data_IF_783171763583
#
_entry.id   IF_783171763583
#
_cell.length_a   1.000
_cell.length_b   1.000
_cell.length_c   1.000
_cell.angle_alpha   90.00
_cell.angle_beta   90.00
_cell.angle_gamma   90.00
#
_symmetry.space_group_name_H-M   'P 1'
#
loop_
_entity.id
_entity.type
_entity.pdbx_description
1 polymer ?
#
# COMPACT_ATOMS: atom_id res chain seq x y z
N UNK A 1 38.16 -19.09 35.05
CA UNK A 1 37.45 -18.01 34.79
C UNK A 1 37.59 -17.57 33.05
N UNK A 2 36.46 -17.36 32.75
CA UNK A 2 36.37 -17.52 31.50
C UNK A 2 36.58 -15.87 30.76
N UNK A 3 37.47 -16.50 29.91
CA UNK A 3 38.40 -15.09 28.92
C UNK A 3 37.27 -14.02 28.60
N UNK A 4 35.65 -14.62 28.20
CA UNK A 4 34.51 -13.79 28.18
C UNK A 4 34.30 -12.40 28.91
N UNK A 5 34.96 -12.31 30.31
CA UNK A 5 34.57 -11.46 30.93
C UNK A 5 35.30 -10.24 31.37
N UNK A 6 36.47 -10.29 30.44
CA UNK A 6 37.67 -9.54 30.46
C UNK A 6 37.66 -8.05 29.61
N UNK A 7 36.71 -7.74 28.78
CA UNK A 7 36.25 -6.50 28.07
C UNK A 7 35.10 -5.69 29.39
N UNK A 8 34.58 -6.66 30.51
CA UNK A 8 33.19 -6.21 30.55
C UNK A 8 33.84 -5.28 31.74
N UNK A 9 35.18 -6.04 32.46
CA UNK A 9 35.50 -5.73 33.55
C UNK A 9 36.36 -4.23 33.45
N UNK A 10 37.38 -4.51 32.00
CA UNK A 10 37.83 -3.39 31.28
C UNK A 10 37.04 -1.92 31.49
N UNK A 11 35.82 -2.14 30.63
CA UNK A 11 34.66 -1.29 30.89
C UNK A 11 34.29 -0.73 31.88
N UNK A 12 34.02 -1.25 33.11
CA UNK A 12 34.02 -1.00 34.50
C UNK A 12 35.18 -0.40 35.15
N UNK A 13 36.43 -1.10 34.45
CA UNK A 13 37.38 0.14 35.04
C UNK A 13 37.75 1.29 34.45
N UNK A 14 37.38 1.48 33.13
CA UNK A 14 37.25 2.83 32.31
C UNK A 14 36.16 3.81 32.96
N UNK A 15 35.25 3.12 33.39
CA UNK A 15 33.93 4.00 34.10
C UNK A 15 34.05 4.51 35.46
N UNK A 16 35.06 3.76 36.21
CA UNK A 16 35.21 4.29 37.28
C UNK A 16 36.55 5.23 37.49
N UNK A 17 37.93 5.10 36.22
CA UNK A 17 38.56 6.01 36.34
C UNK A 17 38.01 7.40 35.14
N UNK A 18 37.05 7.27 34.56
CA UNK A 18 36.14 8.46 33.84
C UNK A 18 35.60 9.15 34.89
N UNK A 19 34.36 8.44 35.95
CA UNK A 19 33.85 9.31 36.95
C UNK A 19 34.59 9.52 38.01
N UNK A 20 36.07 9.22 38.52
CA UNK A 20 36.81 9.80 39.21
C UNK A 20 37.47 11.08 38.58
N UNK A 21 37.92 10.83 37.20
CA UNK A 21 38.14 12.27 36.60
C UNK A 21 37.26 13.50 36.39
N UNK A 22 36.22 12.83 36.59
CA UNK A 22 34.98 13.62 36.86
C UNK A 22 34.85 14.90 38.03
N UNK A 23 34.92 13.84 38.88
CA UNK A 23 35.02 14.08 40.56
C UNK A 23 36.50 14.81 40.80
N UNK A 24 37.19 14.69 40.24
CA UNK A 24 38.46 16.26 40.24
C UNK A 24 38.56 17.20 39.68
N UNK A 25 37.98 17.07 37.75
CA UNK A 25 37.27 18.17 37.51
C UNK A 25 36.06 19.20 38.09
N UNK A 26 35.33 18.39 38.90
CA UNK A 26 34.39 19.48 39.27
C UNK A 26 34.63 19.80 41.02
N UNK A 27 36.13 19.92 41.18
CA UNK A 27 36.31 20.04 42.60
C UNK A 27 35.87 19.62 43.57
N UNK A 28 35.86 18.16 43.06
CA UNK A 28 34.89 17.32 44.75
C UNK A 28 35.48 16.96 45.58
N UNK A 29 35.89 17.58 46.65
CA UNK A 29 36.79 17.01 47.99
C UNK A 29 35.70 15.90 48.29
N UNK A 30 36.41 14.53 47.78
CA UNK A 30 35.34 13.36 48.87
C UNK A 30 36.03 13.43 50.18
N UNK A 31 34.39 13.52 50.90
CA UNK A 31 34.71 14.15 52.21
C UNK A 31 34.05 12.54 52.54
N UNK A 32 34.86 11.37 53.04
CA UNK A 32 34.75 10.12 53.42
C UNK A 32 33.44 9.78 54.84
N UNK A 33 33.87 10.92 55.40
CA UNK A 33 32.96 11.00 57.01
C UNK A 33 31.35 11.06 56.30
N UNK A 34 31.59 12.08 55.47
CA UNK A 34 29.71 12.27 54.85
C UNK A 34 29.26 11.20 54.06
N UNK A 35 30.06 10.42 53.52
CA UNK A 35 29.83 9.37 52.91
C UNK A 35 28.74 8.35 53.40
N UNK A 36 29.82 8.01 54.65
CA UNK A 36 29.28 7.30 56.00
C UNK A 36 27.92 8.03 56.71
N UNK A 37 27.79 9.25 56.93
CA UNK A 37 27.06 9.97 57.02
C UNK A 37 25.71 9.78 56.00
N UNK A 38 25.83 10.07 55.29
CA UNK A 38 24.89 9.80 53.67
C UNK A 38 23.97 8.34 54.14
N UNK A 39 25.19 7.50 54.37
CA UNK A 39 24.56 5.94 54.45
C UNK A 39 23.78 6.08 56.00
N UNK A 40 23.51 6.69 56.96
CA UNK A 40 22.97 6.99 57.79
C UNK A 40 21.73 7.73 57.57
N UNK A 41 21.31 8.47 56.65
CA UNK A 41 20.80 9.02 56.23
C UNK A 41 19.79 8.20 54.91
N UNK A 42 18.81 7.73 55.78
CA UNK A 42 17.48 6.83 54.46
C UNK A 42 16.16 7.52 54.26
N UNK A 43 16.19 8.73 55.19
CA UNK A 43 15.49 9.66 54.55
C UNK A 43 15.79 10.47 52.80
N UNK A 44 16.69 10.54 52.35
CA UNK A 44 16.70 10.41 51.21
C UNK A 44 17.04 9.62 50.03
N UNK A 45 17.40 8.51 50.30
CA UNK A 45 17.40 7.41 49.22
C UNK A 45 15.78 6.79 49.12
N UNK A 46 15.24 6.52 49.92
CA UNK A 46 13.70 6.15 49.38
C UNK A 46 13.10 7.53 48.42
N UNK A 47 13.71 8.14 48.68
CA UNK A 47 12.47 9.19 47.47
C UNK A 47 13.59 8.96 46.00
N UNK A 48 14.74 9.12 46.09
CA UNK A 48 15.18 8.97 44.80
C UNK A 48 15.12 7.70 44.01
N UNK A 49 14.43 6.27 44.68
CA UNK A 49 14.28 5.05 44.91
C UNK A 49 12.68 5.40 44.37
N UNK A 50 11.99 6.13 44.71
CA UNK A 50 10.76 6.17 43.77
C UNK A 50 10.90 6.82 42.35
N UNK A 51 11.87 7.91 42.36
CA UNK A 51 11.83 8.13 41.22
C UNK A 51 12.84 7.01 40.12
N UNK A 52 13.72 6.71 39.98
CA UNK A 52 14.21 5.77 39.42
C UNK A 52 13.39 4.61 39.23
N UNK A 53 12.53 4.15 39.85
CA UNK A 53 11.22 3.33 39.74
C UNK A 53 10.52 3.70 38.51
N UNK A 54 10.04 4.86 39.09
CA UNK A 54 9.02 5.42 38.02
C UNK A 54 9.00 6.15 36.73
N UNK A 55 10.78 6.46 36.65
CA UNK A 55 10.78 7.28 35.56
C UNK A 55 11.01 6.24 33.98
N UNK A 56 11.44 5.00 34.36
CA UNK A 56 11.06 3.93 33.31
C UNK A 56 10.19 3.74 32.87
N UNK A 57 9.25 3.78 34.10
CA UNK A 57 7.74 3.27 33.81
C UNK A 57 7.15 4.25 33.07
N UNK A 58 7.03 5.72 33.34
CA UNK A 58 6.52 6.77 32.98
C UNK A 58 7.46 6.75 31.18
N UNK A 59 8.15 6.61 31.12
CA UNK A 59 9.09 6.73 29.80
C UNK A 59 7.93 5.78 28.36
N UNK A 60 7.84 4.62 29.10
CA UNK A 60 7.42 3.31 28.60
C UNK A 60 6.05 3.99 28.18
N UNK A 61 5.35 4.40 28.93
CA UNK A 61 3.55 4.73 28.86
C UNK A 61 3.70 5.87 27.88
N UNK A 62 4.73 7.02 28.07
CA UNK A 62 4.66 8.07 27.24
C UNK A 62 4.98 7.58 25.82
N UNK A 63 5.98 6.55 25.64
CA UNK A 63 6.22 6.33 24.25
C UNK A 63 5.33 5.45 23.82
N UNK A 64 4.31 4.15 24.59
CA UNK A 64 3.69 3.68 24.05
C UNK A 64 2.46 4.83 23.02
N UNK A 65 1.83 5.78 24.18
CA UNK A 65 0.92 6.95 23.90
C UNK A 65 1.25 7.81 22.69
N UNK A 66 2.27 7.58 22.05
CA UNK A 66 2.63 8.07 20.80
C UNK A 66 3.16 7.30 19.78
N UNK A 67 3.19 6.25 19.74
CA UNK A 67 2.90 4.91 19.00
C UNK A 67 1.66 4.88 19.18
N UNK A 68 0.59 4.56 19.49
CA UNK A 68 -0.65 4.96 19.27
C UNK A 68 -1.37 5.62 18.62
N UNK A 69 -0.87 7.00 19.23
CA UNK A 69 -1.42 8.24 18.25
C UNK A 69 -0.80 8.26 16.82
N UNK A 70 0.25 7.50 16.49
CA UNK A 70 1.20 7.64 15.20
C UNK A 70 0.32 6.50 14.27
N UNK A 71 -0.09 5.11 14.94
CA UNK A 71 -0.85 4.13 14.66
C UNK A 71 -2.24 4.97 14.11
N UNK A 72 -2.90 5.68 15.13
CA UNK A 72 -4.26 6.24 14.68
C UNK A 72 -4.41 7.48 13.52
N UNK A 73 -3.24 8.18 13.57
CA UNK A 73 -2.66 8.90 12.08
C UNK A 73 -2.60 8.36 10.83
N UNK A 74 -2.10 7.09 10.91
CA UNK A 74 -1.16 6.19 9.65
C UNK A 74 -3.00 5.67 9.63
N UNK A 75 -3.86 5.38 10.03
CA UNK A 75 -5.49 5.04 9.99
C UNK A 75 -6.31 5.97 9.20
N UNK A 76 -6.25 6.80 9.87
CA UNK A 76 -7.11 8.55 8.91
C UNK A 76 -6.49 8.65 7.79
N UNK A 77 -5.26 8.89 8.06
CA UNK A 77 -4.63 8.46 6.19
C UNK A 77 -4.52 7.44 4.85
N UNK A 78 -4.90 6.27 5.18
CA UNK A 78 -5.31 5.13 4.35
C UNK A 78 -6.45 5.21 4.16
N UNK A 79 -7.62 6.04 5.14
CA UNK A 79 -8.81 6.27 4.88
C UNK A 79 -9.05 7.57 3.89
N UNK A 80 -8.54 8.16 3.89
CA UNK A 80 -8.18 9.49 3.28
C UNK A 80 -7.74 9.44 1.69
N UNK A 81 -6.40 8.15 1.74
CA UNK A 81 -6.00 7.61 0.65
C UNK A 81 -6.82 6.82 0.00
N UNK A 82 -7.99 5.75 0.78
CA UNK A 82 -9.22 4.98 -0.36
C UNK A 82 -10.12 6.39 -0.78
N UNK A 83 -10.35 7.41 -0.21
CA UNK A 83 -11.42 8.12 -0.40
C UNK A 83 -10.79 9.25 -1.68
N UNK A 84 -8.86 9.59 -1.79
CA UNK A 84 -8.66 10.20 -2.50
C UNK A 84 -8.29 9.04 -4.10
N UNK A 85 -8.27 7.83 -3.98
CA UNK A 85 -8.55 7.10 -4.94
C UNK A 85 -9.74 7.10 -5.80
N UNK A 86 -10.51 6.54 -4.47
CA UNK A 86 -12.22 6.44 -5.16
C UNK A 86 -12.57 8.07 -6.21
N UNK A 87 -12.24 8.76 -5.72
CA UNK A 87 -12.34 10.11 -6.23
C UNK A 87 -11.53 10.50 -7.58
N UNK A 88 -10.47 9.99 -7.94
CA UNK A 88 -9.55 9.80 -9.07
C UNK A 88 -9.79 8.92 -9.88
N UNK A 89 -10.90 7.87 -9.58
CA UNK A 89 -10.93 6.77 -10.35
C UNK A 89 -12.34 7.50 -11.13
N UNK A 90 -12.99 8.11 -10.48
CA UNK A 90 -14.55 8.73 -11.38
C UNK A 90 -13.91 9.76 -12.21
N UNK A 91 -12.71 10.03 -12.25
CA UNK A 91 -12.36 11.48 -12.68
C UNK A 91 -11.46 10.66 -14.18
N UNK A 92 -10.46 9.69 -14.00
CA UNK A 92 -9.26 8.97 -14.72
C UNK A 92 -10.43 8.26 -15.48
N UNK A 93 -11.32 7.00 -15.14
CA UNK A 93 -11.62 6.21 -15.96
C UNK A 93 -13.04 6.54 -16.93
N UNK A 94 -13.80 7.67 -16.66
CA UNK A 94 -14.01 8.04 -18.32
C UNK A 94 -13.45 8.91 -19.17
N UNK A 95 -12.09 9.75 -18.36
CA UNK A 95 -10.96 10.47 -19.48
C UNK A 95 -10.67 9.87 -20.60
N UNK A 96 -10.70 10.03 -21.81
CA UNK A 96 -9.48 9.77 -22.79
C UNK A 96 -8.13 9.92 -22.43
N UNK A 97 -7.15 8.81 -22.33
CA UNK A 97 -5.66 8.79 -22.97
C UNK A 97 -5.11 8.21 -23.91
N UNK A 98 -5.84 8.40 -25.19
CA UNK A 98 -5.74 7.86 -26.64
C UNK A 98 -4.09 7.75 -26.94
N UNK A 99 -3.30 8.65 -26.52
CA UNK A 99 -1.73 8.86 -26.58
C UNK A 99 -1.64 7.31 -25.43
N UNK A 100 -2.12 6.89 -24.63
CA UNK A 100 -1.57 5.33 -23.99
C UNK A 100 -2.53 4.18 -24.65
N UNK A 101 -3.38 4.44 -25.64
CA UNK A 101 -4.42 3.10 -25.96
C UNK A 101 -5.67 2.81 -24.99
N UNK A 102 -5.83 3.86 -24.49
CA UNK A 102 -6.95 4.32 -23.25
C UNK A 102 -8.14 5.00 -23.67
N UNK A 103 -9.25 4.21 -24.33
CA UNK A 103 -10.09 5.37 -24.84
C UNK A 103 -10.95 5.75 -23.53
N UNK A 104 -12.42 6.45 -23.60
CA UNK A 104 -13.06 7.16 -22.48
C UNK A 104 -14.35 5.90 -21.47
N UNK A 105 -14.13 5.61 -20.71
CA UNK A 105 -14.63 4.44 -19.99
C UNK A 105 -14.40 3.41 -20.03
N UNK A 106 -12.91 2.87 -20.67
CA UNK A 106 -12.17 2.12 -21.03
C UNK A 106 -11.37 1.94 -19.51
N UNK A 107 -11.24 0.72 -19.31
CA UNK A 107 -10.01 0.69 -18.11
C UNK A 107 -9.59 -0.59 -18.70
N UNK A 108 -8.16 -0.64 -18.37
CA UNK A 108 -7.26 -2.00 -18.93
C UNK A 108 -7.67 -3.34 -18.55
N UNK A 109 -6.94 -4.25 -18.55
CA UNK A 109 -6.92 -5.36 -18.02
C UNK A 109 -8.12 -5.47 -17.17
N UNK A 110 -8.51 -7.06 -16.61
CA UNK A 110 -9.91 -7.00 -15.75
C UNK A 110 -9.49 -8.49 -15.07
N UNK A 111 -10.12 -8.84 -13.91
CA UNK A 111 -10.33 -10.51 -14.38
C UNK A 111 -12.00 -10.52 -13.34
N UNK A 112 -12.81 -11.33 -13.92
CA UNK A 112 -13.89 -11.43 -13.23
C UNK A 112 -13.61 -12.36 -12.00
N UNK A 113 -14.43 -11.98 -10.65
CA UNK A 113 -13.68 -12.54 -9.12
C UNK A 113 -15.01 -13.28 -8.84
N UNK A 114 -16.36 -12.90 -8.88
CA UNK A 114 -17.59 -13.33 -8.53
C UNK A 114 -18.47 -12.64 -8.77
N UNK A 115 -20.01 -13.43 -9.16
CA UNK A 115 -21.45 -12.61 -9.16
C UNK A 115 -21.71 -12.82 -7.59
N UNK A 116 -21.84 -11.61 -7.26
CA UNK A 116 -22.78 -11.18 -5.98
C UNK A 116 -24.00 -11.03 -6.18
N UNK A 117 -25.24 -11.49 -5.68
CA UNK A 117 -26.49 -10.77 -5.49
C UNK A 117 -26.97 -10.25 -4.10
N UNK A 118 -26.72 -8.67 -4.52
CA UNK A 118 -26.97 -7.81 -3.02
C UNK A 118 -28.59 -7.85 -3.30
N UNK A 119 -29.25 -6.89 -2.44
CA UNK A 119 -30.04 -5.93 -2.34
C UNK A 119 -30.48 -4.97 -4.01
N UNK A 120 -29.47 -4.57 -3.96
CA UNK A 120 -29.84 -4.16 -5.58
C UNK A 120 -29.95 -4.74 -6.86
N UNK A 121 -29.66 -5.96 -6.49
CA UNK A 121 -29.69 -6.88 -8.12
C UNK A 121 -28.26 -7.50 -7.74
N UNK A 122 -28.59 -8.59 -8.89
CA UNK A 122 -27.21 -9.16 -9.08
C UNK A 122 -25.81 -8.58 -9.96
N UNK A 123 -24.86 -8.67 -9.36
CA UNK A 123 -23.74 -7.64 -9.88
C UNK A 123 -22.93 -8.71 -10.50
N UNK A 124 -22.08 -8.36 -11.26
CA UNK A 124 -20.45 -9.39 -11.91
C UNK A 124 -19.28 -8.17 -10.94
N UNK A 125 -18.73 -8.77 -10.60
CA UNK A 125 -17.35 -8.01 -9.59
C UNK A 125 -16.11 -8.60 -10.41
N UNK A 126 -16.02 -7.21 -10.93
CA UNK A 126 -14.49 -7.50 -11.88
C UNK A 126 -13.26 -6.40 -11.27
N UNK A 127 -12.34 -7.15 -11.01
CA UNK A 127 -11.09 -6.34 -10.52
C UNK A 127 -10.22 -5.80 -11.37
N UNK A 128 -10.08 -4.60 -11.76
CA UNK A 128 -9.03 -3.72 -12.15
C UNK A 128 -7.55 -4.63 -12.29
N UNK A 129 -6.72 -5.07 -13.05
CA UNK A 129 -5.40 -5.66 -13.04
C UNK A 129 -4.93 -3.99 -12.39
N UNK A 130 -3.79 -4.04 -11.91
CA UNK A 130 -3.03 -2.86 -11.77
C UNK A 130 -2.26 -2.63 -12.55
N UNK A 131 -2.44 -2.17 -13.67
CA UNK A 131 -1.42 -2.11 -15.12
C UNK A 131 -2.39 -0.93 -16.24
N UNK A 132 -1.53 -0.46 -16.54
CA UNK A 132 -2.57 0.35 -17.78
C UNK A 132 -2.20 2.22 -16.98
N UNK A 133 -2.20 3.32 -17.91
CA UNK A 133 -2.15 4.78 -17.81
C UNK A 133 -3.32 5.21 -16.16
N UNK A 134 -4.80 4.71 -16.72
CA UNK A 134 -5.39 5.03 -15.43
C UNK A 134 -5.07 4.85 -14.16
N UNK A 135 -5.00 3.52 -14.24
CA UNK A 135 -4.78 2.91 -12.62
C UNK A 135 -3.87 3.17 -12.31
N UNK A 136 -2.47 3.82 -12.82
CA UNK A 136 -1.22 4.77 -12.31
C UNK A 136 -1.85 5.93 -12.16
N UNK A 137 -2.81 6.54 -12.14
CA UNK A 137 -2.82 8.04 -12.28
C UNK A 137 -3.85 7.81 -11.26
N UNK A 138 -4.75 6.74 -10.36
CA UNK A 138 -5.45 6.40 -9.46
C UNK A 138 -4.55 5.88 -8.14
N UNK A 139 -3.62 4.99 -8.29
CA UNK A 139 -2.60 4.61 -7.42
C UNK A 139 -1.73 6.11 -7.00
N UNK A 140 -1.15 6.76 -8.02
CA UNK A 140 -0.47 8.15 -7.39
C UNK A 140 -1.39 8.94 -6.60
N UNK A 141 -2.51 9.29 -6.50
CA UNK A 141 -3.57 9.95 -5.72
C UNK A 141 -3.33 8.96 -4.85
N UNK A 142 -3.80 7.82 -4.37
CA UNK A 142 -3.94 7.39 -2.89
C UNK A 142 -1.96 7.13 -2.23
N UNK A 143 -1.32 7.09 -3.24
CA UNK A 143 0.10 7.44 -2.56
C UNK A 143 0.53 8.95 -1.73
N UNK A 144 -0.08 9.53 -2.64
CA UNK A 144 0.24 11.24 -2.50
C UNK A 144 -0.53 11.23 -0.90
N UNK A 145 -1.82 10.82 -0.62
CA UNK A 145 -2.54 11.04 0.65
C UNK A 145 -1.91 10.32 1.40
N UNK A 146 -1.28 9.06 1.23
CA UNK A 146 0.08 8.56 2.59
C UNK A 146 1.11 8.90 2.79
N UNK A 147 1.54 9.96 2.25
CA UNK A 147 2.76 10.67 2.30
C UNK A 147 3.36 11.23 2.99
N UNK A 148 2.01 11.69 4.18
CA UNK A 148 2.64 12.44 5.49
C UNK A 148 2.61 11.44 6.17
N UNK A 149 2.48 9.90 6.14
CA UNK A 149 2.73 9.13 7.39
C UNK A 149 4.23 8.47 6.73
N UNK A 150 4.93 8.66 5.51
CA UNK A 150 6.07 8.11 4.89
C UNK A 150 6.88 8.55 5.28
N UNK A 151 7.99 7.57 5.88
CA UNK A 151 9.22 8.03 6.49
C UNK A 151 10.03 9.24 5.34
N UNK A 152 10.78 10.39 6.05
CA UNK A 152 11.53 11.38 5.43
C UNK A 152 12.75 10.71 5.52
N UNK A 153 13.43 9.53 5.77
CA UNK A 153 14.97 9.43 5.62
C UNK A 153 14.52 8.12 4.18
N UNK A 154 15.84 7.89 3.81
CA UNK A 154 15.99 7.36 2.97
C UNK A 154 15.73 5.65 3.13
N UNK A 155 15.16 5.10 2.43
CA UNK A 155 14.60 3.72 2.85
C UNK A 155 15.72 2.64 1.67
N UNK A 156 16.53 3.18 1.16
CA UNK A 156 16.69 1.96 -0.23
C UNK A 156 15.84 2.22 -1.61
N UNK A 157 14.40 3.00 -1.15
CA UNK A 157 13.96 3.20 -2.31
C UNK A 157 14.12 4.24 -2.97
N UNK A 158 14.16 3.89 -4.44
CA UNK A 158 14.13 4.66 -5.33
C UNK A 158 12.98 5.42 -5.77
N UNK A 159 12.74 6.50 -6.47
CA UNK A 159 12.10 7.33 -6.62
C UNK A 159 11.67 6.27 -8.71
N UNK A 160 10.68 5.99 -8.72
CA UNK A 160 9.98 5.42 -10.22
C UNK A 160 9.57 6.64 -11.31
N UNK A 161 9.50 6.35 -12.40
CA UNK A 161 8.93 7.15 -13.40
C UNK A 161 8.17 8.11 -13.02
N UNK A 162 6.81 7.72 -12.73
CA UNK A 162 5.43 8.12 -12.29
C UNK A 162 5.77 9.20 -11.07
N UNK A 163 7.10 9.10 -10.15
CA UNK A 163 7.15 9.61 -9.13
C UNK A 163 7.79 10.99 -9.54
N UNK A 164 8.71 10.53 -10.48
CA UNK A 164 9.92 11.75 -11.34
C UNK A 164 9.07 13.02 -11.81
N UNK A 165 7.94 12.89 -12.52
CA UNK A 165 6.40 13.80 -12.93
C UNK A 165 6.31 14.49 -11.77
N UNK A 166 5.77 13.86 -10.93
CA UNK A 166 5.05 14.40 -10.10
C UNK A 166 5.78 15.12 -8.87
N UNK A 167 7.04 14.94 -8.60
CA UNK A 167 7.41 15.62 -7.97
C UNK A 167 8.15 16.87 -7.62
N UNK A 168 7.77 17.43 -8.91
CA UNK A 168 8.40 19.33 -8.94
C UNK A 168 7.01 19.77 -8.74
N UNK A 169 5.71 19.43 -9.02
CA UNK A 169 4.20 19.69 -8.52
C UNK A 169 4.27 19.73 -7.04
N UNK A 170 4.50 18.83 -6.31
CA UNK A 170 5.16 18.83 -4.81
C UNK A 170 5.54 19.58 -4.55
N UNK A 171 6.81 19.82 -5.34
CA UNK A 171 7.26 20.86 -3.92
C UNK A 171 7.50 22.12 -4.52
N UNK A 172 6.84 21.93 -5.99
CA UNK A 172 6.02 23.20 -6.12
C UNK A 172 5.24 23.93 -5.08
N UNK A 173 4.14 23.21 -4.71
CA UNK A 173 2.73 23.27 -3.73
C UNK A 173 3.44 23.50 -2.10
N UNK A 174 4.47 22.46 -2.40
CA UNK A 174 4.97 22.71 -0.92
C UNK A 174 5.47 24.25 -0.61
N UNK A 175 6.85 24.19 -1.47
CA UNK A 175 6.91 25.77 -1.17
C UNK A 175 5.83 27.06 -1.36
N UNK A 176 5.01 27.01 -1.84
CA UNK A 176 3.91 28.12 -1.99
C UNK A 176 3.54 28.11 -0.78
N UNK A 177 3.12 26.64 0.20
CA UNK A 177 2.39 27.26 1.29
C UNK A 177 3.67 26.99 2.73
N UNK A 178 4.73 26.95 2.12
CA UNK A 178 6.16 27.37 3.26
C UNK A 178 7.23 27.55 2.87
N UNK A 179 7.08 29.06 2.09
CA UNK A 179 8.02 29.68 1.70
C UNK A 179 9.59 30.04 2.41
N UNK A 180 9.23 30.06 3.38
CA UNK A 180 10.39 30.25 4.39
C UNK A 180 11.71 28.82 4.38
N UNK A 181 10.68 27.39 3.97
CA UNK A 181 11.53 26.38 3.99
C UNK A 181 12.23 26.42 2.38
N UNK A 182 12.52 27.55 1.49
CA UNK A 182 13.00 27.42 0.18
C UNK A 182 14.62 27.17 0.51
N UNK A 183 15.13 27.90 1.30
CA UNK A 183 16.56 27.72 1.45
C UNK A 183 17.37 26.66 1.95
N UNK A 184 16.26 25.62 2.57
CA UNK A 184 16.54 24.38 3.36
C UNK A 184 16.68 23.00 2.22
N UNK A 185 18.02 22.79 2.48
CA UNK A 185 18.45 21.87 1.11
C UNK A 185 17.96 20.73 1.75
N UNK A 186 17.14 20.05 2.54
CA UNK A 186 17.13 19.06 3.08
C UNK A 186 15.10 18.46 3.13
N UNK A 187 14.85 19.97 2.13
CA UNK A 187 13.47 19.88 2.00
C UNK A 187 13.34 18.97 0.91
N UNK A 188 13.80 18.90 -0.36
CA UNK A 188 13.42 18.36 -1.50
C UNK A 188 13.90 17.07 -1.31
N UNK A 189 14.90 15.98 -0.83
CA UNK A 189 15.20 15.20 -0.44
C UNK A 189 14.15 13.97 0.41
N UNK A 190 13.60 14.61 1.21
CA UNK A 190 12.69 14.35 2.29
C UNK A 190 11.39 14.17 1.31
N UNK A 191 10.42 15.35 0.73
CA UNK A 191 9.53 15.03 -0.15
C UNK A 191 10.15 13.78 -1.05
N UNK A 192 11.41 13.84 -1.99
CA UNK A 192 11.17 12.79 -2.67
C UNK A 192 11.47 11.32 -1.96
N UNK A 193 12.08 11.20 -0.97
CA UNK A 193 11.99 9.88 0.30
C UNK A 193 10.49 9.26 0.36
N UNK A 194 9.87 10.53 0.72
CA UNK A 194 8.80 10.06 1.40
C UNK A 194 7.97 9.39 0.15
N UNK A 195 8.03 10.27 -1.38
CA UNK A 195 7.10 9.96 -2.33
C UNK A 195 7.33 8.95 -2.65
N UNK A 196 8.55 8.20 -3.03
CA UNK A 196 9.52 7.04 -2.82
C UNK A 196 8.42 6.12 -2.15
N UNK A 197 8.71 6.63 -1.28
CA UNK A 197 7.92 5.22 -0.21
C UNK A 197 6.76 4.89 -0.39
N UNK A 198 5.86 6.39 -0.62
CA UNK A 198 4.60 6.15 -0.79
C UNK A 198 3.98 5.23 -2.10
N UNK A 199 4.68 5.60 -3.29
CA UNK A 199 4.44 4.55 -4.28
C UNK A 199 5.07 3.61 -4.29
N UNK A 200 5.81 2.60 -3.75
CA UNK A 200 6.24 1.57 -3.37
C UNK A 200 5.17 1.00 -2.43
N UNK A 201 4.93 1.64 -1.27
CA UNK A 201 4.13 0.81 -0.46
C UNK A 201 2.77 1.07 -0.29
N UNK A 202 2.34 1.86 -1.22
CA UNK A 202 0.71 1.93 -1.36
C UNK A 202 0.31 1.17 -2.40
N UNK A 203 -0.52 0.10 -2.21
CA UNK A 203 -1.43 -0.94 -2.98
C UNK A 203 -2.86 -0.13 -3.31
N UNK A 204 -3.27 -0.24 -4.23
CA UNK A 204 -4.80 0.03 -4.78
C UNK A 204 -5.35 -1.29 -5.09
N UNK A 205 -6.21 -1.39 -5.26
CA UNK A 205 -7.24 -2.15 -5.68
C UNK A 205 -8.46 -1.48 -5.70
N UNK A 206 -9.03 -2.44 -7.43
CA UNK A 206 -10.30 -1.57 -7.78
C UNK A 206 -11.15 -2.98 -8.10
N UNK A 207 -12.25 -3.08 -7.24
CA UNK A 207 -13.10 -3.79 -7.92
C UNK A 207 -14.34 -3.09 -8.38
N UNK A 208 -14.84 -3.19 -9.32
CA UNK A 208 -16.40 -2.82 -10.18
C UNK A 208 -17.23 -3.71 -10.09
N UNK A 209 -18.10 -3.00 -9.61
CA UNK A 209 -19.53 -3.64 -9.59
C UNK A 209 -20.33 -3.57 -10.53
N UNK A 210 -20.27 -4.50 -11.55
CA UNK A 210 -21.23 -3.96 -13.04
C UNK A 210 -22.47 -4.92 -13.01
N UNK A 211 -23.58 -3.89 -13.12
CA UNK A 211 -24.86 -4.61 -12.81
C UNK A 211 -25.33 -5.86 -13.96
N UNK A 212 -25.97 -6.80 -13.86
CA UNK A 212 -26.15 -7.85 -14.42
C UNK A 212 -27.11 -8.14 -15.98
N UNK A 213 -27.99 -6.29 -15.57
CA UNK A 213 -28.82 -5.82 -16.58
C UNK A 213 -28.23 -5.28 -17.85
N UNK A 214 -26.75 -5.10 -17.42
CA UNK A 214 -25.70 -4.26 -18.83
C UNK A 214 -25.16 -5.35 -18.89
N UNK A 215 -24.43 -5.21 -20.67
CA UNK A 215 -23.83 -6.15 -21.01
C UNK A 215 -22.61 -5.94 -20.59
N UNK A 216 -21.94 -7.48 -20.52
CA UNK A 216 -20.88 -7.43 -19.45
C UNK A 216 -19.41 -7.12 -20.37
N UNK A 217 -18.53 -6.77 -19.09
CA UNK A 217 -17.82 -6.33 -19.77
C UNK A 217 -16.73 -7.05 -21.13
N UNK A 218 -17.13 -8.03 -21.22
CA UNK A 218 -16.49 -8.93 -22.26
C UNK A 218 -16.38 -8.49 -23.43
N UNK A 219 -15.64 -8.82 -24.57
CA UNK A 219 -15.76 -8.67 -25.93
C UNK A 219 -17.38 -9.13 -26.23
N UNK A 220 -18.43 -8.00 -26.66
CA UNK A 220 -19.17 -7.91 -27.21
C UNK A 220 -19.50 -7.22 -27.98
N UNK A 221 -19.97 -7.78 -29.41
CA UNK A 221 -20.12 -7.44 -30.62
C UNK A 221 -21.82 -7.09 -30.81
N UNK A 222 -22.28 -6.34 -30.26
CA UNK A 222 -23.91 -6.10 -30.87
C UNK A 222 -24.10 -5.15 -31.99
N UNK A 223 -23.93 -5.78 -33.30
CA UNK A 223 -24.63 -5.11 -34.42
C UNK A 223 -26.24 -5.09 -34.55
N UNK A 224 -26.34 -2.98 -34.56
CA UNK A 224 -25.49 -2.33 -35.61
C UNK A 224 -24.77 -1.56 -34.97
N UNK A 225 -24.53 -1.68 -33.41
CA UNK A 225 -24.28 -0.65 -32.26
C UNK A 225 -22.94 -0.65 -32.18
N UNK A 226 -21.73 -1.23 -33.37
CA UNK A 226 -20.90 -0.82 -32.96
C UNK A 226 -19.78 0.08 -32.09
N UNK A 227 -20.14 1.24 -32.63
CA UNK A 227 -19.85 2.51 -31.98
C UNK A 227 -20.60 2.97 -31.03
N UNK A 228 -21.35 1.78 -30.16
CA UNK A 228 -22.32 2.23 -29.28
C UNK A 228 -21.48 2.04 -27.71
N UNK A 229 -21.00 0.80 -27.79
CA UNK A 229 -19.88 -0.37 -26.98
C UNK A 229 -18.82 -1.10 -27.31
N UNK A 230 -18.17 -0.33 -26.57
CA UNK A 230 -16.85 -0.82 -26.48
C UNK A 230 -16.23 -1.92 -25.16
N UNK A 231 -15.39 -2.57 -26.12
CA UNK A 231 -14.50 -4.05 -25.31
C UNK A 231 -14.26 -3.17 -23.83
N UNK A 232 -13.97 -3.59 -22.55
CA UNK A 232 -14.25 -3.19 -21.37
C UNK A 232 -14.52 -1.82 -20.93
N UNK A 233 -15.65 -2.04 -21.38
CA UNK A 233 -16.37 -0.07 -21.14
C UNK A 233 -16.91 -0.23 -19.73
N UNK A 234 -16.78 0.74 -18.66
CA UNK A 234 -17.71 0.58 -17.30
C UNK A 234 -18.66 1.34 -17.78
N UNK A 235 -19.67 0.78 -16.93
CA UNK A 235 -21.18 1.89 -16.83
C UNK A 235 -21.13 2.38 -15.68
N UNK A 236 -21.88 3.68 -16.50
CA UNK A 236 -22.15 4.75 -15.61
C UNK A 236 -22.58 4.66 -14.74
N UNK A 237 -23.46 3.32 -14.43
CA UNK A 237 -24.22 3.23 -13.03
C UNK A 237 -23.34 2.19 -12.55
N UNK A 238 -22.31 1.94 -12.98
CA UNK A 238 -21.46 0.79 -11.84
C UNK A 238 -20.60 1.33 -10.73
N UNK A 239 -20.62 0.72 -9.68
CA UNK A 239 -20.27 0.75 -8.22
C UNK A 239 -18.64 0.85 -8.41
N UNK A 240 -17.94 1.28 -8.03
CA UNK A 240 -16.79 1.29 -7.29
C UNK A 240 -16.15 1.33 -6.08
N UNK A 241 -15.28 0.40 -6.07
CA UNK A 241 -15.44 -0.48 -4.73
C UNK A 241 -13.60 -0.42 -4.60
N UNK A 242 -13.03 0.58 -3.64
CA UNK A 242 -11.42 1.07 -3.93
C UNK A 242 -11.25 0.51 -2.22
N UNK A 243 -10.04 -0.64 -2.32
CA UNK A 243 -9.44 -0.68 -1.33
C UNK A 243 -8.30 0.00 -1.40
N UNK A 244 -7.13 0.36 -0.75
CA UNK A 244 -6.39 0.72 -0.63
C UNK A 244 -5.67 -0.01 0.64
N UNK A 245 -4.46 -0.72 0.18
CA UNK A 245 -3.37 -0.74 1.40
C UNK A 245 -2.12 -0.41 1.15
N UNK A 246 -1.65 0.32 3.18
CA UNK A 246 -0.70 0.89 3.17
C UNK A 246 -0.02 0.61 3.73
N UNK A 247 1.06 0.38 3.80
CA UNK A 247 2.51 -0.25 4.64
C UNK A 247 3.28 0.54 5.71
N UNK A 248 2.58 1.08 6.71
CA UNK A 248 3.18 1.95 7.26
C UNK A 248 4.55 1.63 8.21
N UNK A 249 5.39 2.50 8.08
CA UNK A 249 6.19 2.76 8.37
C UNK A 249 6.17 2.86 10.05
N UNK A 250 6.78 1.63 11.02
CA UNK A 250 6.58 2.01 12.68
C UNK A 250 8.19 2.87 12.90
N UNK A 251 7.80 3.62 13.77
CA UNK A 251 9.09 4.01 14.51
C UNK A 251 10.12 3.02 15.38
N UNK A 252 11.35 3.56 15.59
CA UNK A 252 11.71 2.39 16.45
C UNK A 252 11.44 3.05 17.95
N UNK A 253 10.60 2.20 18.70
CA UNK A 253 10.14 2.15 19.77
C UNK A 253 9.91 0.91 20.87
N UNK A 254 9.71 0.80 21.74
CA UNK A 254 9.79 -0.23 22.90
C UNK A 254 8.94 -1.64 22.06
N UNK A 255 8.12 -1.49 21.43
CA UNK A 255 7.92 -2.20 20.66
C UNK A 255 8.51 -3.24 19.44
N UNK A 256 9.90 -2.28 18.97
CA UNK A 256 10.64 -3.12 18.49
C UNK A 256 11.73 -3.36 19.51
N UNK A 257 11.67 -2.98 20.58
CA UNK A 257 12.59 -3.90 21.30
C UNK A 257 12.20 -5.75 21.65
N UNK A 258 11.01 -5.32 22.20
CA UNK A 258 9.89 -6.80 22.52
C UNK A 258 9.83 -7.52 21.64
N UNK A 259 9.78 -7.06 19.91
CA UNK A 259 9.72 -7.77 18.85
C UNK A 259 11.43 -8.25 18.51
N UNK A 260 12.01 -7.36 18.85
CA UNK A 260 13.78 -7.72 18.17
C UNK A 260 13.77 -9.29 18.93
N UNK A 261 13.66 -8.97 20.10
CA UNK A 261 14.34 -10.38 21.16
C UNK A 261 13.87 -11.43 20.77
N UNK A 262 12.39 -11.90 20.23
CA UNK A 262 11.81 -13.07 19.44
C UNK A 262 12.69 -13.75 18.37
N UNK A 263 13.18 -13.05 17.35
CA UNK A 263 13.48 -13.21 16.35
C UNK A 263 15.27 -14.35 16.65
N UNK A 264 15.80 -13.42 17.49
CA UNK A 264 16.96 -13.68 18.07
C UNK A 264 16.89 -15.12 18.65
N UNK A 265 16.13 -15.33 19.81
CA UNK A 265 16.22 -16.60 20.60
C UNK A 265 15.90 -17.86 19.29
N UNK A 266 15.11 -17.57 18.16
CA UNK A 266 14.62 -18.57 17.29
C UNK A 266 15.71 -18.98 16.25
N UNK A 267 16.75 -17.70 16.38
CA UNK A 267 18.13 -17.93 15.06
C UNK A 267 19.12 -18.90 15.77
N UNK A 268 18.91 -18.65 17.01
CA UNK A 268 20.43 -19.42 18.24
C UNK A 268 19.57 -21.03 18.12
N UNK A 269 18.26 -21.26 18.28
CA UNK A 269 17.61 -22.24 18.41
C UNK A 269 17.51 -23.57 17.50
N UNK A 270 17.57 -22.15 16.12
CA UNK A 270 17.36 -23.46 14.76
C UNK A 270 19.45 -23.69 14.29
N UNK A 271 20.28 -23.10 15.08
CA UNK A 271 21.77 -23.54 14.84
C UNK A 271 22.30 -25.08 14.83
N UNK A 272 21.42 -25.88 15.34
CA UNK A 272 22.30 -27.32 16.22
C UNK A 272 21.48 -28.53 15.65
N UNK A 273 20.76 -28.48 14.62
CA UNK A 273 20.42 -29.94 14.19
C UNK A 273 20.96 -30.20 12.78
N UNK A 274 22.03 -31.02 13.05
CA UNK A 274 22.73 -32.13 12.29
C UNK A 274 22.85 -32.20 10.78
N UNK A 275 23.75 -31.97 9.83
CA UNK A 275 24.06 -32.15 9.11
C UNK A 275 24.66 -33.85 8.98
N UNK A 276 24.33 -34.67 8.29
CA UNK A 276 24.30 -35.75 7.63
C UNK A 276 24.14 -35.72 6.20
N UNK A 277 25.00 -36.65 5.10
CA UNK A 277 25.56 -36.08 4.01
C UNK A 277 24.70 -36.89 2.66
N UNK A 278 24.86 -36.00 1.71
CA UNK A 278 25.40 -36.30 0.78
C UNK A 278 26.17 -36.02 -0.40
N UNK A 279 27.46 -35.80 -1.09
CA UNK A 279 27.89 -35.46 -2.01
C UNK A 279 27.28 -36.58 -3.05
N UNK A 280 27.16 -36.14 -3.98
CA UNK A 280 26.95 -36.78 -5.44
C UNK A 280 27.13 -35.49 -6.39
N UNK A 281 28.31 -35.12 -7.25
CA UNK A 281 28.58 -35.35 -8.47
C UNK A 281 28.32 -35.09 -9.86
N UNK A 282 28.48 -34.40 -10.48
CA UNK A 282 28.66 -33.89 -11.27
C UNK A 282 27.65 -33.93 -12.57
N UNK A 283 27.43 -33.34 -13.72
CA UNK A 283 28.07 -33.51 -14.75
C UNK A 283 27.08 -31.73 -15.44
N UNK A 284 28.40 -31.44 -16.08
CA UNK A 284 27.85 -30.41 -17.35
C UNK A 284 27.79 -31.21 -18.83
N UNK A 285 27.39 -31.26 -19.81
CA UNK A 285 27.58 -30.52 -20.75
C UNK A 285 26.55 -29.60 -21.51
N UNK A 286 26.99 -28.05 -22.18
CA UNK A 286 26.59 -27.51 -23.19
C UNK A 286 25.17 -28.40 -24.54
N UNK A 287 24.65 -27.11 -24.58
CA UNK A 287 24.27 -26.80 -26.00
C UNK A 287 23.02 -26.62 -26.52
N UNK A 288 22.20 -26.03 -27.61
CA UNK A 288 21.26 -25.99 -28.49
C UNK A 288 20.69 -24.62 -28.55
N UNK A 289 20.76 -23.98 -29.76
CA UNK A 289 19.90 -23.05 -30.41
C UNK A 289 18.90 -23.67 -31.46
N UNK A 290 17.96 -23.27 -31.78
CA UNK A 290 16.70 -23.24 -32.62
C UNK A 290 15.40 -22.30 -32.25
N UNK A 291 14.62 -21.80 -32.20
CA UNK A 291 14.01 -21.02 -33.79
C UNK A 291 12.50 -22.33 -34.40
N UNK A 292 11.86 -21.73 -33.96
CA UNK A 292 10.38 -21.86 -34.89
C UNK A 292 9.24 -21.74 -34.07
N UNK A 293 8.11 -20.70 -34.51
CA UNK A 293 7.70 -20.62 -35.46
C UNK A 293 6.32 -21.77 -36.28
N UNK A 294 5.51 -21.92 -36.09
CA UNK A 294 4.45 -21.18 -36.29
C UNK A 294 2.73 -22.51 -35.75
N UNK A 295 1.48 -21.73 -35.93
CA UNK A 295 0.34 -22.26 -35.96
C UNK A 295 -0.34 -23.02 -35.52
N UNK A 296 -1.53 -22.83 -34.13
CA UNK A 296 -2.64 -23.02 -34.71
C UNK A 296 -3.44 -24.70 -33.84
N UNK A 297 -4.45 -24.07 -33.28
CA UNK A 297 -5.69 -25.03 -33.23
C UNK A 297 -6.74 -23.95 -32.57
N UNK A 298 -7.86 -24.22 -33.31
CA UNK A 298 -8.98 -23.85 -32.51
C UNK A 298 -9.87 -24.65 -32.17
N UNK A 299 -10.71 -24.66 -31.17
CA UNK A 299 -11.84 -25.21 -30.41
C UNK A 299 -11.65 -26.51 -28.94
N UNK A 300 -12.55 -26.22 -28.98
CA UNK A 300 -13.15 -27.26 -27.39
C UNK A 300 -13.47 -27.18 -26.27
N UNK A 301 -14.58 -26.62 -26.05
CA UNK A 301 -15.41 -27.14 -24.51
C UNK A 301 -14.97 -28.21 -23.69
N UNK A 302 -14.87 -27.78 -22.70
CA UNK A 302 -15.42 -28.72 -21.73
C UNK A 302 -15.46 -28.17 -20.13
N UNK A 303 -17.17 -28.26 -20.24
CA UNK A 303 -17.32 -27.92 -18.56
C UNK A 303 -16.88 -29.31 -17.89
N UNK A 304 -16.74 -28.64 -16.50
CA UNK A 304 -16.13 -28.82 -14.99
C UNK A 304 -16.73 -28.15 -13.96
N UNK A 305 -17.30 -29.34 -13.79
CA UNK A 305 -18.45 -29.15 -12.72
C UNK A 305 -17.61 -29.23 -10.93
N UNK A 306 -17.55 -28.52 -10.22
CA UNK A 306 -17.66 -28.82 -8.94
C UNK A 306 -16.23 -28.79 -8.14
N UNK A 307 -15.71 -27.57 -7.64
CA UNK A 307 -14.69 -27.23 -6.69
C UNK A 307 -14.97 -26.75 -5.71
N UNK A 308 -15.70 -27.02 -4.63
CA UNK A 308 -15.76 -26.16 -3.41
C UNK A 308 -15.00 -25.29 -3.14
N UNK A 309 -15.82 -24.41 -3.18
CA UNK A 309 -14.99 -22.62 -2.25
C UNK A 309 -15.46 -23.08 -0.86
N UNK A 310 -13.95 -23.36 0.31
CA UNK A 310 -13.58 -23.35 1.56
C UNK A 310 -13.60 -21.80 2.15
N UNK A 311 -14.97 -21.61 2.02
CA UNK A 311 -15.18 -20.11 3.14
C UNK A 311 -15.28 -20.42 4.14
N UNK A 312 -14.57 -21.00 4.80
CA UNK A 312 -14.49 -21.79 6.09
C UNK A 312 -13.03 -21.58 6.67
N UNK A 313 -12.11 -20.86 7.05
CA UNK A 313 -11.06 -20.57 7.12
C UNK A 313 -10.88 -20.28 8.36
N UNK A 314 -11.12 -20.70 9.53
CA UNK A 314 -10.88 -20.30 10.75
C UNK A 314 -10.00 -19.24 10.90
N UNK A 315 -10.30 -17.96 11.58
CA UNK A 315 -9.23 -17.08 12.01
C UNK A 315 -8.14 -17.45 12.96
N UNK A 316 -7.52 -18.56 12.19
CA UNK A 316 -6.05 -18.55 13.01
C UNK A 316 -5.52 -17.52 13.61
N UNK A 317 -5.03 -17.57 14.50
CA UNK A 317 -4.32 -15.93 15.05
C UNK A 317 -3.31 -16.13 15.15
N UNK A 318 -2.98 -15.60 13.40
CA UNK A 318 -1.64 -15.01 12.77
C UNK A 318 -1.43 -14.10 13.71
N UNK A 319 -0.47 -14.62 14.59
CA UNK A 319 -0.29 -13.80 15.88
C UNK A 319 0.04 -12.47 14.91
N UNK A 320 -0.36 -11.10 15.89
CA UNK A 320 0.22 -9.80 15.23
C UNK A 320 1.96 -9.79 14.62
N UNK A 321 2.22 -10.34 15.64
CA UNK A 321 4.22 -10.43 15.13
C UNK A 321 4.21 -10.68 13.48
N UNK A 322 3.44 -11.91 13.46
CA UNK A 322 3.74 -12.27 11.89
C UNK A 322 3.47 -11.22 10.79
N UNK A 323 2.35 -10.53 11.36
CA UNK A 323 2.38 -9.32 10.06
C UNK A 323 3.18 -8.07 10.16
N UNK A 324 4.25 -7.90 10.83
CA UNK A 324 5.01 -7.07 11.12
C UNK A 324 6.65 -7.76 9.95
N UNK A 325 6.57 -6.89 8.99
CA UNK A 325 7.49 -7.22 8.00
C UNK A 325 8.73 -6.28 8.25
N UNK A 326 9.60 -6.55 8.06
CA UNK A 326 11.18 -5.83 7.89
C UNK A 326 11.58 -5.93 6.60
N UNK A 327 12.14 -4.27 6.35
CA UNK A 327 12.30 -4.26 4.66
C UNK A 327 13.26 -3.07 5.05
N UNK A 328 14.04 -3.61 3.79
CA UNK A 328 15.69 -2.14 4.21
C UNK A 328 15.64 -1.73 5.45
N UNK A 329 15.14 -2.41 6.81
CA UNK A 329 15.56 -2.41 8.07
C UNK A 329 14.43 -1.12 8.52
N UNK A 330 13.40 -1.09 8.06
CA UNK A 330 12.08 -0.52 8.35
C UNK A 330 11.27 -1.67 8.57
N UNK A 331 10.75 -1.70 9.88
CA UNK A 331 9.37 -2.17 10.08
C UNK A 331 8.09 -1.68 10.22
N UNK A 332 7.21 -2.51 8.75
CA UNK A 332 6.39 -2.08 8.56
C UNK A 332 5.11 -2.67 9.51
N UNK A 333 3.48 -2.15 8.82
CA UNK A 333 2.53 -2.78 9.34
C UNK A 333 1.28 -2.16 8.28
N UNK A 334 1.25 -3.30 8.19
CA UNK A 334 -0.31 -3.05 6.50
C UNK A 334 -1.45 -2.32 7.43
N UNK A 335 -1.76 -1.13 6.66
CA UNK A 335 -3.10 -0.81 6.99
C UNK A 335 -4.01 -1.13 6.16
N UNK A 336 -5.02 -0.93 5.97
CA UNK A 336 -6.02 -1.29 4.89
C UNK A 336 -7.44 -0.29 5.38
N UNK A 337 -8.22 0.02 4.02
CA UNK A 337 -9.45 0.92 3.80
C UNK A 337 -10.33 0.99 2.95
N UNK A 338 -11.42 1.17 2.27
CA UNK A 338 -12.14 0.54 1.29
C UNK A 338 -13.37 1.46 1.56
N UNK A 339 -13.40 1.74 -0.06
CA UNK A 339 -14.60 2.98 -0.19
C UNK A 339 -15.19 2.74 -1.07
N UNK A 340 -16.72 2.83 -1.23
CA UNK A 340 -17.43 2.45 -2.27
C UNK A 340 -18.30 3.72 -2.88
N UNK A 341 -18.14 4.05 -4.06
CA UNK A 341 -18.36 5.13 -4.34
C UNK A 341 -19.57 4.51 -6.07
N UNK A 342 -20.24 5.36 -6.27
CA UNK A 342 -21.10 5.22 -7.39
C UNK A 342 -20.41 5.91 -8.87
N UNK A 343 -20.17 5.07 -9.76
CA UNK A 343 -19.35 5.84 -11.27
C UNK A 343 -20.08 6.86 -11.04
N UNK A 344 -19.90 8.40 -11.27
CA UNK A 344 -20.76 9.51 -11.63
C UNK A 344 -20.70 10.02 -13.09
N UNK A 345 -19.80 9.21 -13.97
CA UNK A 345 -19.59 9.38 -15.46
C UNK A 345 -20.58 10.22 -16.32
N UNK A 346 -20.12 10.72 -17.33
CA UNK A 346 -20.92 10.97 -18.39
C UNK A 346 -21.16 9.94 -18.82
N UNK A 347 -23.05 9.51 -19.00
CA UNK A 347 -23.48 8.69 -19.77
C UNK A 347 -22.70 8.31 -21.36
N UNK A 348 -22.74 7.12 -21.66
CA UNK A 348 -21.62 7.16 -22.79
C UNK A 348 -22.13 8.27 -23.99
N UNK A 349 -21.15 8.81 -24.85
CA UNK A 349 -21.23 9.08 -25.66
C UNK A 349 -22.42 9.20 -26.78
N UNK A 350 -22.66 7.90 -26.73
CA UNK A 350 -24.17 7.99 -27.35
C UNK A 350 -25.52 7.57 -26.48
N UNK A 351 -26.73 7.69 -26.60
CA UNK A 351 -27.97 7.61 -25.31
C UNK A 351 -28.22 6.41 -25.82
N UNK A 352 -28.31 5.47 -24.72
CA UNK A 352 -28.62 3.74 -24.61
C UNK A 352 -30.29 4.16 -25.71
N UNK A 353 -30.00 3.38 -26.88
CA UNK A 353 -31.40 2.66 -27.09
C UNK A 353 -31.86 2.01 -26.65
N UNK A 354 -32.72 1.51 -25.35
CA UNK A 354 -32.54 0.12 -24.72
C UNK A 354 -34.44 0.27 -25.48
N UNK A 355 -34.39 -0.19 -26.61
CA UNK A 355 -35.87 -1.13 -26.43
C UNK A 355 -36.00 -1.75 -25.61
N UNK A 356 -37.09 -1.36 -24.78
CA UNK A 356 -37.48 -2.14 -23.33
C UNK A 356 -39.24 -2.67 -24.28
N UNK A 357 -39.45 -2.19 -25.30
CA UNK A 357 -40.57 -3.34 -25.77
C UNK A 357 -40.17 -5.01 -26.07
N UNK A 358 -40.79 -5.70 -25.30
CA UNK A 358 -39.85 -7.31 -25.22
C UNK A 358 -40.06 -7.95 -26.38
N UNK A 359 -40.24 -7.65 -27.84
CA UNK A 359 -41.02 -7.56 -29.14
C UNK A 359 -39.85 -7.58 -30.21
N UNK A 360 -38.63 -8.33 -30.38
CA UNK A 360 -37.98 -8.80 -31.43
C UNK A 360 -38.72 -9.81 -32.36
N UNK A 361 -39.16 -9.38 -33.52
CA UNK A 361 -39.55 -10.34 -34.37
C UNK A 361 -38.26 -9.82 -35.02
N UNK A 362 -37.54 -10.49 -36.27
CA UNK A 362 -36.91 -10.55 -36.67
C UNK A 362 -37.28 -9.30 -38.33
N UNK A 363 -36.61 -7.61 -38.45
CA UNK A 363 -37.51 -7.15 -39.18
C UNK A 363 -36.16 -6.64 -39.77
N UNK A 364 -36.81 -6.64 -41.16
CA UNK A 364 -35.81 -6.24 -42.69
C UNK A 364 -35.57 -4.53 -42.51
N UNK A 365 -33.91 -4.86 -42.48
CA UNK A 365 -33.32 -3.22 -42.56
C UNK A 365 -33.61 -2.56 -43.79
N UNK A 366 -34.07 -3.21 -44.07
CA UNK A 366 -34.73 -1.85 -45.61
C UNK A 366 -35.59 -0.77 -45.33
N UNK A 367 -36.43 -0.65 -44.09
CA UNK A 367 -37.04 0.52 -43.61
C UNK A 367 -36.42 1.82 -42.56
N UNK A 368 -35.14 1.52 -41.96
CA UNK A 368 -35.04 2.49 -41.95
C UNK A 368 -34.61 3.93 -42.65
N UNK A 369 -35.86 5.23 -42.31
CA UNK A 369 -35.57 6.05 -42.92
C UNK A 369 -34.36 6.55 -42.58
N UNK A 370 -33.98 7.31 -44.24
CA UNK A 370 -32.62 8.03 -43.94
C UNK A 370 -32.91 9.27 -43.07
N UNK A 371 -31.72 9.55 -41.79
CA UNK A 371 -31.84 10.33 -40.94
C UNK A 371 -32.11 11.66 -41.48
N UNK A 372 -32.71 12.88 -41.29
CA UNK A 372 -32.53 14.00 -42.13
C UNK A 372 -31.04 14.76 -41.25
N UNK A 373 -30.38 15.29 -42.73
CA UNK A 373 -29.09 15.93 -42.22
C UNK A 373 -29.63 16.97 -41.38
N UNK A 374 -29.12 16.94 -40.16
CA UNK A 374 -29.67 18.44 -39.17
C UNK A 374 -28.15 19.13 -39.43
N UNK A 375 -28.59 20.27 -39.88
CA UNK A 375 -28.04 21.73 -39.94
C UNK A 375 -27.48 21.87 -38.40
N UNK A 376 -26.17 22.16 -38.60
CA UNK A 376 -25.35 22.21 -37.40
C UNK A 376 -25.38 24.07 -36.43
N UNK A 377 -26.60 24.40 -36.85
CA UNK A 377 -26.72 25.63 -36.42
C UNK A 377 -27.27 25.87 -35.08
N UNK A 378 -27.90 25.23 -34.39
CA UNK A 378 -28.88 25.35 -32.95
C UNK A 378 -27.92 24.79 -31.75
N UNK A 379 -26.81 24.28 -31.54
CA UNK A 379 -26.31 24.55 -30.27
C UNK A 379 -25.51 25.91 -30.12
N UNK A 380 -26.16 26.60 -28.96
CA UNK A 380 -25.83 27.50 -27.98
C UNK A 380 -26.62 28.89 -27.98
N UNK A 381 -27.50 29.10 -26.88
CA UNK A 381 -27.26 30.15 -26.28
C UNK A 381 -26.40 30.89 -25.57
#
# INVERSE_FOLDING_TARGET
MSLSLLPYLAGLAISLLALKGLAMLAGARVRWAHLFQLHRDQQGGVQSLSFVLTFPVFVMVMMFIVQLSQMMIGQIEVEYGAFAAARSAIVWIPARLAEEGELENQIGTYTQISADTGDDGTFSVYRINPTGPKYRRIHFAAAMACMAASPSRFTGIGLDHPGMEGLPSLQKAYFAMAPSQRTNTRVEPRLQNKLAYALDRTGVRIDVWHKAEEPPLAYWEVSPYLAEFQPNEIGWQDQLHVTVEHHLALLPGPARILLGQSRVDRASRSGNGSSSGNDSQSNDPQGGTQQSLSEEEFGGGSQSTGGNQSTGGNPSSSSFAQRIQGYHGVYTYPLQASVRLNNEGEKPAYPYYQDLSGDLPFQDFSRYPRLPSMNEREFFP
#
